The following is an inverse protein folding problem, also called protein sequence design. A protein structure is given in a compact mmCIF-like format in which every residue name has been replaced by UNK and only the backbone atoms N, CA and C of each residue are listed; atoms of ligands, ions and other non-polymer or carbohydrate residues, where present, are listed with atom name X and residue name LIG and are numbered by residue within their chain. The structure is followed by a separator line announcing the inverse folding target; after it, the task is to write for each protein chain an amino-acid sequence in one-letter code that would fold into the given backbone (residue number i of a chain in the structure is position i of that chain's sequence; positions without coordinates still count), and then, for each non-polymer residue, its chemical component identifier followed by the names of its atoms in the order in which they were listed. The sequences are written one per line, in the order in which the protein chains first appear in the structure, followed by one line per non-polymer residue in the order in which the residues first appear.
data_IF_892262297630
#
_entry.id   IF_892262297630
#
_cell.length_a   1.000
_cell.length_b   1.000
_cell.length_c   1.000
_cell.angle_alpha   90.00
_cell.angle_beta   90.00
_cell.angle_gamma   90.00
#
_symmetry.space_group_name_H-M   'P 1'
#
loop_
_entity.id
_entity.type
_entity.pdbx_description
1 polymer ?
#
# COMPACT_ATOMS: atom_id res chain seq x y z
N UNK A 1 17.16 9.66 40.36
CA UNK A 1 16.39 9.36 41.06
C UNK A 1 15.07 9.28 40.66
N UNK A 2 14.04 8.62 41.13
CA UNK A 2 12.77 9.18 40.76
C UNK A 2 12.12 9.55 41.60
N UNK A 3 11.52 10.75 41.53
CA UNK A 3 10.79 11.43 43.08
C UNK A 3 8.89 10.75 43.01
N UNK A 4 8.83 10.59 43.49
CA UNK A 4 6.97 10.38 43.46
C UNK A 4 6.16 11.21 44.31
N UNK A 5 5.20 11.73 43.88
CA UNK A 5 4.74 13.07 44.68
C UNK A 5 3.60 12.28 45.09
N UNK A 6 2.89 12.64 46.62
CA UNK A 6 2.01 11.74 46.96
C UNK A 6 1.08 12.86 47.96
N UNK A 7 -0.35 13.22 48.12
CA UNK A 7 -1.36 14.19 48.50
C UNK A 7 -1.68 13.73 50.02
N UNK A 8 -0.85 14.25 51.18
CA UNK A 8 -1.33 14.22 52.23
C UNK A 8 -2.63 14.24 52.63
N UNK A 9 -3.37 13.18 53.13
CA UNK A 9 -4.90 12.79 52.98
C UNK A 9 -5.32 13.84 54.72
N UNK A 10 -4.46 14.33 55.59
CA UNK A 10 -4.81 15.34 56.70
C UNK A 10 -4.73 16.54 55.89
N UNK A 11 -4.19 17.34 55.18
CA UNK A 11 -4.20 18.26 54.65
C UNK A 11 -3.81 18.77 53.16
N UNK A 12 -4.01 18.09 52.31
CA UNK A 12 -3.50 17.96 51.30
C UNK A 12 -2.47 18.62 50.33
N UNK A 13 -1.24 18.78 50.82
CA UNK A 13 -0.17 19.12 51.02
C UNK A 13 0.05 18.16 49.95
N UNK A 14 1.24 18.20 48.74
CA UNK A 14 1.78 17.68 48.07
C UNK A 14 2.53 17.27 48.72
N UNK A 15 3.38 16.10 48.89
CA UNK A 15 4.88 15.50 49.54
C UNK A 15 5.52 14.93 48.47
N UNK A 16 6.36 15.22 48.20
CA UNK A 16 7.60 14.35 46.98
C UNK A 16 8.72 13.92 47.84
N UNK A 17 8.67 12.25 47.72
CA UNK A 17 9.80 11.37 48.24
C UNK A 17 10.47 10.51 47.33
N UNK A 18 11.46 10.44 47.31
CA UNK A 18 12.26 9.34 46.87
C UNK A 18 11.59 7.70 47.15
N UNK A 19 12.20 7.00 46.07
CA UNK A 19 11.69 5.23 46.09
C UNK A 19 12.10 4.53 47.39
N UNK A 20 13.36 5.03 47.93
CA UNK A 20 14.01 4.41 49.00
C UNK A 20 13.59 4.38 50.31
N UNK A 21 12.13 4.86 50.41
CA UNK A 21 11.57 4.81 51.85
C UNK A 21 10.12 4.97 51.95
N UNK A 22 9.76 3.66 51.08
CA UNK A 22 7.98 3.15 50.56
C UNK A 22 7.57 2.46 51.62
N UNK A 23 8.51 1.95 52.63
CA UNK A 23 7.53 1.57 53.94
C UNK A 23 8.16 1.76 55.04
N UNK A 24 8.53 2.87 55.32
CA UNK A 24 8.72 3.79 56.28
C UNK A 24 7.25 5.27 56.65
N UNK A 25 6.99 5.27 57.87
CA UNK A 25 5.84 6.29 58.24
C UNK A 25 6.34 8.15 57.38
N UNK A 26 5.90 8.33 56.63
CA UNK A 26 7.00 9.87 56.13
C UNK A 26 6.26 11.07 56.67
N UNK A 27 6.55 11.56 57.44
CA UNK A 27 6.17 13.19 58.26
C UNK A 27 5.91 14.12 56.93
N UNK A 28 4.62 14.78 56.81
CA UNK A 28 4.53 15.69 56.12
C UNK A 28 5.03 16.72 56.39
N UNK A 29 5.84 17.64 55.91
CA UNK A 29 6.12 18.94 56.52
C UNK A 29 5.51 20.01 56.61
N UNK A 30 4.23 19.81 56.21
CA UNK A 30 3.37 20.97 56.04
C UNK A 30 2.16 20.96 57.93
N UNK A 31 2.57 20.27 58.15
CA UNK A 31 1.21 19.64 59.15
C UNK A 31 1.81 18.69 60.22
N UNK A 32 3.16 17.85 60.23
CA UNK A 32 3.78 16.79 61.08
C UNK A 32 3.08 15.94 61.79
N UNK A 33 2.19 15.50 60.88
CA UNK A 33 1.77 14.30 60.50
C UNK A 33 2.26 13.09 60.11
N UNK A 34 2.32 11.99 60.32
CA UNK A 34 2.78 10.76 59.88
C UNK A 34 1.41 10.36 59.26
N UNK A 35 1.80 9.84 58.34
CA UNK A 35 1.05 9.17 57.11
C UNK A 35 1.53 7.83 56.39
N UNK A 36 0.92 6.79 55.92
CA UNK A 36 1.20 6.00 55.44
C UNK A 36 0.99 5.48 53.64
N UNK A 37 1.94 5.58 52.83
CA UNK A 37 1.42 5.72 51.40
C UNK A 37 0.91 4.56 51.15
N UNK A 38 -0.06 4.47 50.69
CA UNK A 38 -0.63 2.95 50.43
C UNK A 38 -1.18 3.24 48.67
N UNK A 39 0.42 2.26 48.10
CA UNK A 39 0.02 2.15 46.79
C UNK A 39 -1.46 1.67 45.93
N UNK A 40 -1.93 2.16 45.28
CA UNK A 40 -3.04 2.03 44.94
C UNK A 40 -3.26 0.48 44.55
N UNK A 41 -3.35 -0.19 44.98
CA UNK A 41 -3.42 -1.59 44.45
C UNK A 41 -4.55 -2.15 43.00
N UNK A 42 -4.04 -2.03 42.32
CA UNK A 42 -5.16 -2.19 40.85
C UNK A 42 -5.28 -3.61 41.04
N UNK A 43 -7.25 -3.69 42.00
CA UNK A 43 -7.60 -5.24 41.80
C UNK A 43 -7.95 -5.58 40.24
N UNK A 44 -7.09 -6.80 39.77
CA UNK A 44 -7.76 -6.98 38.61
C UNK A 44 -8.58 -7.38 38.78
N UNK A 45 -10.18 -6.84 38.31
CA UNK A 45 -11.78 -7.09 38.51
C UNK A 45 -12.07 -8.08 37.57
N UNK A 46 -11.41 -8.62 36.58
CA UNK A 46 -11.54 -9.76 36.09
C UNK A 46 -10.26 -10.14 34.83
N UNK A 47 -9.59 -11.30 35.24
CA UNK A 47 -8.86 -11.93 33.71
C UNK A 47 -10.09 -12.62 33.28
N UNK A 48 -10.07 -12.18 32.07
CA UNK A 48 -10.67 -12.69 31.08
C UNK A 48 -9.56 -14.36 30.25
N UNK A 49 -9.83 -15.19 30.37
CA UNK A 49 -8.97 -16.14 29.77
C UNK A 49 -9.59 -15.98 28.15
N UNK A 50 -8.61 -15.42 27.30
CA UNK A 50 -8.49 -15.97 25.79
C UNK A 50 -8.13 -17.67 25.69
N UNK A 51 -9.23 -18.16 25.27
CA UNK A 51 -9.28 -19.50 25.25
C UNK A 51 -7.45 -19.54 24.55
N UNK A 52 -7.00 -20.80 24.68
CA UNK A 52 -6.25 -21.59 23.82
C UNK A 52 -6.33 -22.14 22.14
N UNK A 53 -7.24 -21.66 21.84
CA UNK A 53 -7.06 -20.95 20.26
C UNK A 53 -6.07 -20.36 19.81
N UNK A 54 -5.13 -20.97 19.32
CA UNK A 54 -3.99 -20.52 18.03
C UNK A 54 -4.95 -19.65 17.01
N UNK A 55 -5.38 -18.62 17.69
CA UNK A 55 -6.32 -17.19 16.41
C UNK A 55 -5.41 -17.21 15.81
N UNK A 56 -4.78 -16.85 14.63
CA UNK A 56 -3.71 -16.88 13.27
C UNK A 56 -4.68 -15.13 13.39
N UNK A 57 -5.35 -14.38 13.82
CA UNK A 57 -5.59 -13.03 14.27
C UNK A 57 -4.43 -12.64 14.66
N UNK A 58 -4.28 -13.31 15.57
CA UNK A 58 -3.12 -12.34 16.43
C UNK A 58 -1.47 -12.15 16.21
N UNK A 59 -1.29 -12.95 15.03
CA UNK A 59 -0.04 -12.76 14.30
C UNK A 59 -0.47 -11.34 13.45
N UNK A 60 -1.66 -11.25 13.25
CA UNK A 60 -2.20 -9.90 12.32
C UNK A 60 -2.25 -8.76 13.06
N UNK A 61 -2.25 -8.18 14.26
CA UNK A 61 -2.68 -7.43 15.14
C UNK A 61 -1.15 -6.65 15.77
N UNK A 62 0.19 -7.18 15.41
CA UNK A 62 1.46 -6.18 15.10
C UNK A 62 1.63 -5.38 14.13
N UNK A 63 1.05 -6.06 12.84
CA UNK A 63 1.51 -5.35 11.45
C UNK A 63 0.46 -4.04 11.66
N UNK A 64 -0.80 -4.00 11.97
CA UNK A 64 -1.68 -3.15 11.69
C UNK A 64 -1.65 -1.45 12.23
N UNK A 65 -0.05 -1.31 13.28
CA UNK A 65 -0.10 0.17 14.15
C UNK A 65 1.34 0.51 13.32
N UNK A 66 1.77 0.89 12.04
CA UNK A 66 2.44 2.08 11.97
C UNK A 66 2.72 1.86 10.31
N UNK A 67 2.52 0.88 9.88
CA UNK A 67 3.03 0.73 8.52
C UNK A 67 2.31 1.87 7.22
N UNK A 68 3.38 2.50 7.01
CA UNK A 68 2.92 3.60 6.46
C UNK A 68 3.07 3.66 4.77
N UNK A 69 2.17 3.38 3.89
CA UNK A 69 1.73 3.26 2.55
C UNK A 69 2.82 4.05 1.86
N UNK A 70 4.27 4.51 1.68
CA UNK A 70 5.01 5.30 0.99
C UNK A 70 4.75 5.32 -0.38
N UNK A 71 4.14 4.48 -0.91
CA UNK A 71 3.92 4.29 -2.26
C UNK A 71 2.89 3.19 -3.04
N UNK A 72 1.76 4.00 -3.80
CA UNK A 72 0.61 3.38 -4.59
C UNK A 72 0.49 3.81 -6.12
N UNK A 73 1.01 2.60 -6.52
CA UNK A 73 1.47 2.87 -7.75
C UNK A 73 0.34 1.85 -9.20
N UNK A 74 -0.20 2.59 -9.73
CA UNK A 74 -1.10 1.73 -10.76
C UNK A 74 -0.78 1.98 -12.51
N UNK A 75 -0.93 0.92 -12.67
CA UNK A 75 0.27 0.59 -13.70
C UNK A 75 -0.49 1.24 -15.16
N UNK A 76 0.38 2.49 -15.73
CA UNK A 76 -0.11 3.14 -16.32
C UNK A 76 -0.28 2.82 -17.83
N UNK A 77 -1.36 2.11 -18.71
CA UNK A 77 -1.46 1.24 -19.78
C UNK A 77 -1.35 1.95 -21.02
N UNK A 78 -1.63 3.45 -20.66
CA UNK A 78 -1.48 4.56 -21.95
C UNK A 78 -0.55 4.21 -22.48
N UNK A 79 0.78 4.57 -21.46
CA UNK A 79 2.19 4.62 -21.59
C UNK A 79 2.74 3.25 -22.29
N UNK A 80 2.59 2.33 -22.30
CA UNK A 80 2.92 0.51 -22.59
C UNK A 80 2.78 0.14 -23.66
N UNK A 81 2.08 0.62 -24.42
CA UNK A 81 1.67 0.33 -25.69
C UNK A 81 1.66 1.92 -27.15
N UNK A 82 2.63 2.46 -26.94
CA UNK A 82 2.88 3.29 -27.63
C UNK A 82 2.60 3.27 -29.85
N UNK A 83 2.53 1.48 -29.79
CA UNK A 83 1.98 1.47 -30.96
C UNK A 83 0.49 1.25 -30.97
N UNK A 84 -0.03 0.89 -29.47
CA UNK A 84 -0.83 0.60 -29.92
C UNK A 84 -2.54 1.85 -29.92
N UNK A 85 -1.57 3.01 -29.33
CA UNK A 85 -1.90 3.45 -29.20
C UNK A 85 -1.91 4.86 -30.43
N UNK A 86 -1.00 4.65 -31.08
CA UNK A 86 -0.83 4.87 -32.62
C UNK A 86 -1.48 4.29 -33.78
N UNK A 87 -2.23 3.03 -33.81
CA UNK A 87 -2.73 2.00 -34.05
C UNK A 87 -4.44 2.57 -33.36
N UNK A 88 -4.74 3.29 -32.59
CA UNK A 88 -5.86 4.07 -31.82
C UNK A 88 -6.41 5.13 -33.11
N UNK A 89 -5.08 5.80 -32.75
CA UNK A 89 -4.91 7.08 -33.44
C UNK A 89 -5.38 6.82 -35.16
N UNK A 90 -4.44 6.01 -35.74
CA UNK A 90 -5.37 5.59 -36.88
C UNK A 90 -6.83 5.03 -36.98
N UNK A 91 -7.05 4.41 -36.35
CA UNK A 91 -8.15 4.06 -36.53
C UNK A 91 -9.06 5.08 -36.84
N UNK A 92 -9.05 5.87 -35.46
CA UNK A 92 -10.14 7.33 -35.53
C UNK A 92 -9.86 8.33 -36.41
N UNK A 93 -8.56 8.37 -37.41
CA UNK A 93 -8.23 9.20 -38.53
C UNK A 93 -9.14 8.04 -39.74
N UNK A 94 -8.85 7.40 -39.58
CA UNK A 94 -9.65 6.29 -40.46
C UNK A 94 -11.52 6.34 -40.66
N UNK A 95 -11.36 6.19 -39.49
CA UNK A 95 -13.25 6.05 -39.10
C UNK A 95 -13.61 8.01 -39.66
N UNK A 96 -12.73 8.94 -38.81
CA UNK A 96 -13.18 10.36 -39.36
C UNK A 96 -13.09 10.41 -41.21
N UNK A 97 -11.96 10.31 -41.88
CA UNK A 97 -12.07 10.08 -43.11
C UNK A 97 -13.09 9.42 -43.34
N UNK A 98 -13.50 8.10 -43.28
CA UNK A 98 -14.68 7.31 -44.01
C UNK A 98 -15.74 8.01 -43.59
N UNK A 99 -15.97 8.80 -42.75
CA UNK A 99 -17.08 9.60 -42.16
C UNK A 99 -17.58 10.99 -42.99
N UNK A 100 -16.67 11.68 -42.83
CA UNK A 100 -16.46 12.61 -44.05
C UNK A 100 -16.56 12.13 -45.39
N UNK A 101 -16.01 11.33 -45.56
CA UNK A 101 -16.60 10.67 -47.47
C UNK A 101 -17.86 10.08 -47.24
N UNK A 102 -18.68 9.49 -46.08
CA UNK A 102 -20.25 9.46 -45.79
C UNK A 102 -20.98 10.76 -46.29
N UNK A 103 -20.55 11.97 -45.99
CA UNK A 103 -21.23 12.87 -45.95
C UNK A 103 -21.10 13.63 -47.20
N UNK A 104 -20.69 13.15 -48.26
CA UNK A 104 -20.27 13.99 -49.69
C UNK A 104 -21.06 12.66 -50.60
N UNK A 105 -21.09 11.55 -50.50
CA UNK A 105 -21.48 10.15 -51.45
C UNK A 105 -22.90 9.71 -50.97
N UNK A 106 -23.77 10.32 -52.68
CA UNK A 106 -25.08 10.00 -52.62
C UNK A 106 -25.22 8.28 -52.64
N UNK A 107 -24.47 7.86 -52.70
CA UNK A 107 -24.59 6.26 -52.90
C UNK A 107 -23.76 5.72 -52.06
N UNK A 108 -24.54 4.50 -50.88
CA UNK A 108 -23.95 3.40 -49.91
C UNK A 108 -24.11 4.01 -48.68
N UNK A 109 -25.33 3.51 -48.01
CA UNK A 109 -24.78 3.59 -46.67
C UNK A 109 -23.83 2.31 -45.66
N UNK A 110 -23.16 1.54 -46.10
CA UNK A 110 -22.29 0.78 -46.15
C UNK A 110 -20.95 1.67 -45.68
N UNK A 111 -20.73 2.87 -45.84
CA UNK A 111 -19.45 3.46 -45.25
C UNK A 111 -19.54 4.12 -44.05
N UNK A 112 -21.12 4.95 -43.98
CA UNK A 112 -21.22 4.58 -42.14
C UNK A 112 -21.49 3.70 -41.33
N UNK A 113 -21.75 2.16 -41.75
CA UNK A 113 -21.74 1.06 -40.51
C UNK A 113 -20.34 0.57 -40.51
N UNK A 114 -19.11 1.32 -41.30
CA UNK A 114 -17.76 0.76 -41.12
C UNK A 114 -17.17 1.65 -40.34
N UNK A 115 -17.94 2.93 -40.73
CA UNK A 115 -17.10 4.13 -39.44
C UNK A 115 -17.64 3.99 -38.78
N UNK A 116 -18.81 3.67 -38.04
CA UNK A 116 -19.36 2.95 -36.88
C UNK A 116 -18.84 2.38 -35.99
N UNK A 117 -18.86 0.96 -36.66
CA UNK A 117 -18.14 -0.07 -36.28
C UNK A 117 -16.89 0.11 -35.68
N UNK A 118 -15.76 0.71 -36.50
CA UNK A 118 -14.56 1.69 -35.80
C UNK A 118 -14.32 2.17 -34.70
N UNK A 119 -15.25 3.05 -34.76
CA UNK A 119 -15.40 3.79 -33.43
C UNK A 119 -15.43 2.89 -32.02
N UNK A 120 -16.89 2.16 -32.27
CA UNK A 120 -17.41 0.59 -31.31
C UNK A 120 -15.80 0.54 -31.33
N UNK A 121 -15.77 -0.33 -32.47
CA UNK A 121 -13.93 -1.54 -31.55
C UNK A 121 -13.36 -0.88 -31.16
N UNK A 122 -12.81 0.76 -31.61
CA UNK A 122 -12.01 1.72 -30.60
C UNK A 122 -12.17 1.58 -29.27
N UNK A 123 -13.21 1.56 -29.10
CA UNK A 123 -14.25 1.91 -27.89
C UNK A 123 -13.73 0.98 -26.93
N UNK A 124 -14.02 -0.07 -27.34
CA UNK A 124 -13.93 -1.91 -26.58
C UNK A 124 -12.69 -1.62 -26.15
N UNK A 125 -11.28 -1.52 -27.61
CA UNK A 125 -10.34 -1.37 -26.88
C UNK A 125 -9.95 -0.65 -25.50
N UNK A 126 -10.13 0.03 -25.78
CA UNK A 126 -9.87 1.76 -24.91
C UNK A 126 -10.17 0.98 -23.33
N UNK A 127 -11.61 0.67 -23.36
CA UNK A 127 -12.14 0.05 -22.66
C UNK A 127 -11.83 -1.07 -21.83
N UNK A 128 -11.05 -2.26 -22.46
CA UNK A 128 -10.41 -3.38 -22.03
C UNK A 128 -8.86 -2.98 -21.46
N UNK A 129 -8.57 -2.12 -21.68
CA UNK A 129 -7.22 -1.45 -21.50
C UNK A 129 -7.33 -0.80 -20.21
N UNK A 130 -8.49 0.00 -19.76
CA UNK A 130 -8.49 0.54 -18.97
C UNK A 130 -8.95 -0.60 -17.52
N UNK A 131 -9.51 -1.49 -17.83
CA UNK A 131 -10.23 -2.42 -17.32
C UNK A 131 -8.85 -3.13 -16.77
N UNK A 132 -8.51 -3.47 -17.14
CA UNK A 132 -7.10 -4.38 -16.86
C UNK A 132 -5.79 -2.88 -16.27
N UNK A 133 -5.99 -1.48 -16.43
CA UNK A 133 -5.45 -0.27 -15.46
C UNK A 133 -5.54 -0.90 -14.44
N UNK A 134 -6.96 -0.75 -14.22
CA UNK A 134 -7.72 -0.45 -12.36
C UNK A 134 -7.58 -2.17 -11.57
N UNK A 135 -7.36 -2.88 -12.58
CA UNK A 135 -7.37 -4.30 -11.72
C UNK A 135 -5.98 -4.94 -11.64
N UNK A 136 -5.00 -3.90 -11.78
CA UNK A 136 -3.57 -4.01 -11.30
C UNK A 136 -3.79 -3.13 -10.23
N UNK A 137 -2.38 -3.51 -9.18
CA UNK A 137 -1.91 -2.09 -8.03
C UNK A 137 -0.55 -2.96 -7.57
N UNK A 138 0.03 -2.41 -7.33
CA UNK A 138 1.49 -2.38 -6.92
C UNK A 138 1.19 -0.96 -5.61
N UNK A 139 1.81 -1.62 -4.46
CA UNK A 139 1.41 -0.99 -3.22
C UNK A 139 2.73 -1.44 -2.20
N UNK A 140 3.32 -0.14 -2.17
CA UNK A 140 4.99 -0.58 -1.98
C UNK A 140 4.86 0.27 -0.14
N UNK A 141 5.29 -0.38 0.89
CA UNK A 141 4.90 0.11 2.11
C UNK A 141 6.59 0.23 2.39
N UNK A 142 6.63 0.22 3.99
CA UNK A 142 7.59 0.36 4.79
C UNK A 142 8.90 -1.14 4.74
N UNK A 143 7.70 -1.81 4.92
CA UNK A 143 8.14 -3.58 5.57
C UNK A 143 8.11 -4.24 4.06
N UNK A 144 7.28 -3.99 3.36
CA UNK A 144 6.74 -5.43 2.78
C UNK A 144 6.40 -4.36 1.24
N UNK A 145 5.75 -5.12 -0.05
CA UNK A 145 5.47 -4.92 -1.67
C UNK A 145 4.08 -5.42 -1.46
N UNK A 146 3.05 -5.26 -2.02
CA UNK A 146 2.24 -6.11 -2.40
C UNK A 146 1.58 -5.90 -4.09
N UNK A 147 1.37 -6.59 -3.92
CA UNK A 147 1.03 -7.13 -6.04
C UNK A 147 -0.40 -7.07 -5.42
N UNK A 148 -1.21 -6.81 -6.47
CA UNK A 148 -2.65 -7.34 -6.79
C UNK A 148 -2.91 -7.21 -8.32
N UNK A 149 -3.33 -8.35 -8.65
CA UNK A 149 -3.58 -9.08 -10.41
C UNK A 149 -5.02 -9.20 -10.57
N UNK A 150 -5.83 -8.93 -11.04
CA UNK A 150 -6.76 -9.55 -11.69
C UNK A 150 -8.33 -8.92 -11.57
N UNK A 151 -9.07 -9.26 -12.41
CA UNK A 151 -10.20 -8.58 -13.07
C UNK A 151 -11.39 -9.39 -11.88
N UNK A 152 -11.27 -11.07 -12.15
CA UNK A 152 -12.47 -11.75 -11.91
C UNK A 152 -12.06 -12.81 -10.54
N UNK A 153 -11.04 -13.69 -11.06
CA UNK A 153 -10.23 -14.16 -9.96
C UNK A 153 -8.78 -12.51 -9.57
N UNK A 154 -8.69 -12.67 -8.12
CA UNK A 154 -7.81 -11.36 -7.81
C UNK A 154 -6.55 -12.59 -6.94
N UNK A 155 -5.50 -12.43 -7.79
CA UNK A 155 -4.66 -12.71 -7.31
C UNK A 155 -3.56 -11.32 -6.32
N UNK A 156 -3.33 -11.91 -5.26
CA UNK A 156 -2.45 -11.29 -4.46
C UNK A 156 -1.38 -11.91 -3.89
N UNK A 157 -0.03 -11.58 -4.57
CA UNK A 157 1.61 -11.74 -3.82
C UNK A 157 1.94 -10.65 -3.14
N UNK A 158 2.61 -11.07 -1.98
CA UNK A 158 3.35 -9.87 -0.68
C UNK A 158 4.31 -11.20 -0.86
N UNK A 159 5.50 -9.70 -0.67
CA UNK A 159 6.84 -10.43 -0.39
C UNK A 159 7.12 -8.62 0.71
N UNK A 160 7.87 -9.44 1.97
CA UNK A 160 9.02 -8.89 2.95
C UNK A 160 10.05 -8.62 2.15
N UNK A 161 10.09 -6.85 2.76
CA UNK A 161 11.72 -6.40 2.61
C UNK A 161 12.78 -7.13 2.25
N UNK A 162 13.04 -7.81 3.41
CA UNK A 162 13.57 -9.23 4.22
C UNK A 162 14.20 -10.41 3.41
N UNK A 163 13.11 -10.12 2.73
CA UNK A 163 12.67 -11.86 2.11
C UNK A 163 12.95 -11.58 0.83
N UNK A 164 13.31 -10.34 0.28
CA UNK A 164 13.47 -9.93 -0.96
C UNK A 164 15.30 -10.15 -1.58
N UNK A 165 15.12 -11.36 -2.64
CA UNK A 165 16.76 -11.64 -2.97
C UNK A 165 17.22 -11.38 -3.94
N UNK A 166 16.00 -10.75 -5.02
CA UNK A 166 16.28 -10.18 -6.30
C UNK A 166 15.66 -9.70 -6.91
N UNK A 167 16.01 -8.49 -7.34
CA UNK A 167 15.22 -7.57 -8.04
C UNK A 167 15.30 -7.01 -9.61
N UNK A 168 15.34 -7.53 -10.51
CA UNK A 168 14.75 -7.84 -11.90
C UNK A 168 14.25 -6.38 -12.26
N UNK A 169 14.44 -5.20 -13.41
CA UNK A 169 14.02 -4.38 -14.04
C UNK A 169 14.18 -4.79 -15.30
N UNK A 170 13.14 -4.75 -16.11
CA UNK A 170 13.21 -5.30 -17.70
C UNK A 170 12.50 -3.66 -18.37
N UNK A 171 13.54 -3.35 -18.98
CA UNK A 171 13.27 -2.25 -19.76
C UNK A 171 13.52 -2.38 -21.57
N UNK A 172 13.07 -1.88 -22.34
CA UNK A 172 13.04 -1.85 -23.71
C UNK A 172 13.62 -0.15 -24.10
N UNK A 173 14.36 0.08 -25.15
CA UNK A 173 14.84 1.46 -25.78
C UNK A 173 13.33 2.52 -25.53
N UNK A 174 12.47 1.96 -26.23
CA UNK A 174 10.58 2.64 -25.90
C UNK A 174 10.13 3.17 -24.51
N UNK A 175 10.51 1.91 -24.16
CA UNK A 175 10.01 2.37 -22.58
C UNK A 175 10.85 3.01 -21.57
N UNK A 176 11.97 3.34 -21.41
CA UNK A 176 13.61 3.92 -21.09
C UNK A 176 13.00 5.26 -21.16
N UNK A 177 12.62 6.05 -22.54
CA UNK A 177 12.55 7.82 -23.18
C UNK A 177 10.99 7.74 -23.21
N UNK A 178 9.94 6.41 -22.33
CA UNK A 178 8.70 7.00 -21.74
C UNK A 178 8.72 6.74 -20.48
N UNK A 179 9.97 6.08 -19.55
CA UNK A 179 10.53 6.37 -18.16
C UNK A 179 8.84 5.03 -17.73
N UNK A 180 9.07 4.13 -18.41
CA UNK A 180 8.18 2.87 -17.68
C UNK A 180 8.82 1.54 -17.85
N UNK A 181 8.91 0.86 -16.78
CA UNK A 181 9.14 -0.28 -16.96
C UNK A 181 8.68 -1.41 -16.65
N UNK A 182 8.95 -3.01 -16.42
CA UNK A 182 8.64 -4.12 -15.82
C UNK A 182 9.26 -4.54 -14.93
N UNK A 183 8.80 -4.67 -13.47
CA UNK A 183 9.75 -5.25 -12.30
C UNK A 183 9.17 -6.26 -11.77
N UNK A 184 9.78 -6.90 -11.96
CA UNK A 184 10.62 -8.80 -11.21
C UNK A 184 10.97 -8.75 -9.54
N UNK A 185 10.30 -9.27 -9.01
CA UNK A 185 10.77 -9.75 -7.61
C UNK A 185 10.74 -11.09 -7.23
N UNK A 186 11.81 -11.24 -6.64
CA UNK A 186 11.70 -13.11 -6.23
C UNK A 186 12.47 -12.61 -5.12
N UNK A 187 11.48 -13.87 -4.20
CA UNK A 187 11.53 -14.30 -2.57
C UNK A 187 12.77 -15.10 -1.85
N UNK A 188 13.05 -15.14 -1.10
CA UNK A 188 14.11 -16.09 -0.64
C UNK A 188 13.66 -17.43 -0.80
N UNK A 189 11.87 -18.08 -0.42
CA UNK A 189 11.30 -18.99 -0.40
C UNK A 189 11.41 -19.95 -1.89
N UNK A 190 11.11 -19.08 -2.89
CA UNK A 190 10.76 -20.12 -4.53
C UNK A 190 11.96 -19.19 -5.58
N UNK A 191 12.24 -19.97 -6.44
CA UNK A 191 13.56 -19.67 -7.58
C UNK A 191 12.44 -19.02 -8.60
N UNK A 192 11.33 -19.03 -8.74
CA UNK A 192 10.25 -18.15 -9.65
C UNK A 192 10.40 -16.36 -8.98
N UNK A 193 9.89 -15.74 -10.25
CA UNK A 193 9.25 -14.29 -9.67
C UNK A 193 8.19 -14.82 -9.41
N UNK A 194 7.88 -14.55 -7.94
CA UNK A 194 6.57 -13.95 -6.88
C UNK A 194 5.96 -12.79 -7.46
N UNK A 195 6.32 -11.62 -7.76
CA UNK A 195 5.63 -10.37 -8.17
C UNK A 195 6.17 -10.06 -9.62
N UNK A 196 5.45 -10.04 -10.59
CA UNK A 196 5.67 -9.44 -11.93
C UNK A 196 4.26 -8.03 -11.93
N UNK A 197 5.27 -7.15 -11.64
CA UNK A 197 4.37 -5.75 -11.94
C UNK A 197 5.01 -4.77 -13.28
N UNK A 198 4.01 -5.00 -13.99
CA UNK A 198 4.11 -5.10 -15.55
C UNK A 198 3.70 -3.23 -15.53
N UNK A 199 4.46 -2.69 -16.44
CA UNK A 199 4.29 -1.07 -16.89
C UNK A 199 4.44 -0.48 -15.43
N UNK A 200 4.88 -0.44 -15.11
CA UNK A 200 5.20 0.29 -13.75
C UNK A 200 5.62 2.01 -14.29
N UNK A 201 5.41 3.09 -13.87
CA UNK A 201 6.24 4.03 -13.85
C UNK A 201 7.01 4.46 -13.12
N UNK A 202 8.20 5.09 -13.32
CA UNK A 202 9.53 5.14 -12.65
C UNK A 202 9.66 3.63 -12.04
N UNK A 203 10.26 2.47 -12.94
CA UNK A 203 10.85 1.41 -11.93
C UNK A 203 12.15 1.96 -11.05
N UNK A 204 12.95 2.77 -11.44
CA UNK A 204 14.07 2.88 -10.98
C UNK A 204 13.76 3.50 -9.48
N UNK A 205 12.96 4.37 -9.21
CA UNK A 205 12.50 4.90 -8.16
C UNK A 205 11.65 4.07 -7.08
N UNK A 206 10.76 3.36 -7.70
CA UNK A 206 10.65 2.22 -6.60
C UNK A 206 11.13 0.93 -5.98
N UNK A 207 11.97 0.74 -7.12
CA UNK A 207 13.29 -0.16 -6.60
C UNK A 207 14.24 0.40 -5.54
N UNK A 208 14.55 1.77 -5.57
CA UNK A 208 15.32 2.34 -4.45
C UNK A 208 15.04 2.81 -3.44
N UNK A 209 13.44 2.56 -3.35
CA UNK A 209 12.21 2.61 -2.20
C UNK A 209 12.20 1.15 -0.79
N UNK A 210 12.44 0.02 -2.46
CA UNK A 210 12.39 -0.77 -1.70
C UNK A 210 13.73 -1.27 -1.07
N UNK A 211 14.74 -0.62 -1.56
CA UNK A 211 16.44 -0.61 -1.08
C UNK A 211 16.59 -0.12 0.10
N UNK A 212 16.30 1.47 0.25
CA UNK A 212 16.10 2.00 1.43
C UNK A 212 15.88 1.46 2.42
N UNK A 213 14.37 0.75 2.29
CA UNK A 213 13.60 0.05 3.45
C UNK A 213 13.96 -1.60 4.16
N UNK A 214 15.23 -1.67 3.38
CA UNK A 214 15.81 -3.13 3.39
C UNK A 214 16.76 -3.47 4.63
N UNK A 215 17.31 -2.37 5.91
CA UNK A 215 18.18 -1.80 6.18
C UNK A 215 17.70 -2.09 7.86
#
# INVERSE_FOLDING_TARGET
MQVLASKCPYCGHSVETTVDHLEERIVCPACDKPFEMEIPRVSVTSVRETGDETDPSVHGLAEAQGEQTLLKIHPVVFRRRPLGTLCILIVWGAAGYLFVRSLGADEGNSFGWIALAAVVASLLVVAYWYILSVATTLTITDNRTIFREGIISRDTSEVQHDDVRNIQIEQTFSQRLVGVGDIGISSSGQDDLEIVAVAMPDPAGAVDLIRENQE
#
